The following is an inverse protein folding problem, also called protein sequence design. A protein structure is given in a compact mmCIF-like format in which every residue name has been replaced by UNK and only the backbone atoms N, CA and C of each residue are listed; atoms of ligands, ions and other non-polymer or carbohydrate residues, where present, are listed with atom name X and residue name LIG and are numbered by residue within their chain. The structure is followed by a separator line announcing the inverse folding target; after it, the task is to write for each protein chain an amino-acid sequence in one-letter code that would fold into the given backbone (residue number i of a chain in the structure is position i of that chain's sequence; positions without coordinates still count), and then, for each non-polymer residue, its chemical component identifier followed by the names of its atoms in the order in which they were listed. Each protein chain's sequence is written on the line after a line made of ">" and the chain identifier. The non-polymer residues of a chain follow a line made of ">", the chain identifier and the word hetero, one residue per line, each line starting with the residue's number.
data_IF_016105033235
#
_entry.id   IF_016105033235
#
_cell.length_a   1.000
_cell.length_b   1.000
_cell.length_c   1.000
_cell.angle_alpha   90.00
_cell.angle_beta   90.00
_cell.angle_gamma   90.00
#
_symmetry.space_group_name_H-M   'P 1'
#
loop_
_entity.id
_entity.type
_entity.pdbx_description
1 polymer ?
#
# COMPACT_ATOMS: atom_id res chain seq x y z
N UNK A 1 7.65 8.72 -21.23
CA UNK A 1 8.09 9.84 -20.52
C UNK A 1 7.39 11.28 -20.88
N UNK A 2 5.96 11.37 -21.14
CA UNK A 2 5.38 12.70 -21.97
C UNK A 2 5.21 13.64 -20.77
N UNK A 3 5.09 13.06 -19.41
CA UNK A 3 4.97 14.53 -18.12
C UNK A 3 6.32 15.57 -18.84
N UNK A 4 7.26 15.16 -18.83
CA UNK A 4 8.38 16.14 -18.98
C UNK A 4 8.33 16.72 -20.28
N UNK A 5 7.87 16.31 -21.65
CA UNK A 5 7.80 16.64 -22.85
C UNK A 5 6.80 17.50 -22.95
N UNK A 6 5.32 17.43 -22.09
CA UNK A 6 4.16 18.33 -22.14
C UNK A 6 4.42 19.49 -20.97
N UNK A 7 5.34 19.43 -20.35
CA UNK A 7 5.89 20.44 -19.25
C UNK A 7 3.75 20.35 -18.30
N UNK A 8 3.70 19.68 -18.16
CA UNK A 8 2.34 19.57 -17.12
C UNK A 8 2.82 19.39 -15.63
N UNK A 9 2.12 20.11 -14.67
CA UNK A 9 2.75 20.13 -13.29
C UNK A 9 1.67 19.50 -12.44
N UNK A 10 2.02 19.31 -11.27
CA UNK A 10 1.04 17.70 -10.68
C UNK A 10 0.25 18.30 -10.05
N UNK A 11 -0.05 19.72 -9.99
CA UNK A 11 -1.50 20.50 -10.17
C UNK A 11 -2.53 20.69 -11.16
N UNK A 12 -2.15 20.73 -12.58
CA UNK A 12 -2.88 20.26 -13.52
C UNK A 12 -2.87 18.92 -13.88
N UNK A 13 -2.38 17.85 -13.41
CA UNK A 13 -2.99 16.76 -13.77
C UNK A 13 -3.83 16.39 -12.66
N UNK A 14 -3.91 16.76 -11.33
CA UNK A 14 -4.67 16.43 -10.81
C UNK A 14 -6.18 17.73 -10.13
N UNK A 15 -6.07 18.17 -11.43
CA UNK A 15 -6.88 19.07 -11.80
C UNK A 15 -7.91 18.45 -13.39
N UNK A 16 -7.31 18.09 -14.28
CA UNK A 16 -7.70 16.88 -15.50
C UNK A 16 -8.50 15.80 -14.46
N UNK A 17 -7.76 15.23 -13.68
CA UNK A 17 -8.15 13.85 -13.37
C UNK A 17 -9.67 14.16 -12.09
N UNK A 18 -9.55 15.58 -11.31
CA UNK A 18 -10.69 16.05 -10.84
C UNK A 18 -11.77 16.09 -11.86
N UNK A 19 -11.60 16.89 -13.06
CA UNK A 19 -12.84 17.08 -14.40
C UNK A 19 -12.81 15.71 -14.97
N UNK A 20 -12.06 14.14 -14.80
CA UNK A 20 -12.33 13.45 -15.42
C UNK A 20 -13.81 12.78 -14.19
N UNK A 21 -13.63 12.24 -13.18
CA UNK A 21 -14.57 12.22 -12.28
C UNK A 21 -15.80 13.10 -11.59
N UNK A 22 -15.17 14.79 -12.00
CA UNK A 22 -17.06 15.39 -11.62
C UNK A 22 -16.34 15.85 -9.81
N UNK A 23 -15.39 15.72 -9.38
CA UNK A 23 -15.66 16.47 -8.26
C UNK A 23 -14.99 17.60 -8.14
N UNK A 24 -15.33 18.20 -7.26
CA UNK A 24 -14.43 20.00 -6.88
C UNK A 24 -12.76 19.32 -6.77
N UNK A 25 -11.97 20.17 -7.13
CA UNK A 25 -10.70 20.47 -6.89
C UNK A 25 -10.20 21.31 -5.53
N UNK A 26 -9.97 20.20 -4.72
CA UNK A 26 -9.17 21.04 -3.44
C UNK A 26 -8.12 21.20 -3.11
N UNK A 27 -7.53 22.12 -2.05
CA UNK A 27 -5.76 22.14 -2.13
C UNK A 27 -4.93 22.71 -3.27
N UNK A 28 -5.83 23.31 -4.36
CA UNK A 28 -5.35 23.84 -5.81
C UNK A 28 -5.84 25.32 -5.46
N UNK A 29 -4.68 26.32 -5.62
CA UNK A 29 -4.68 27.47 -5.26
C UNK A 29 -5.54 28.49 -5.84
N UNK A 30 -5.38 27.98 -7.21
CA UNK A 30 -6.17 28.45 -8.32
C UNK A 30 -6.80 27.79 -9.27
N UNK A 31 -8.03 27.11 -9.07
CA UNK A 31 -8.43 26.36 -9.63
C UNK A 31 -8.87 26.66 -11.20
N UNK A 32 -9.26 28.44 -10.98
CA UNK A 32 -9.58 28.80 -12.37
C UNK A 32 -8.41 29.02 -13.18
N UNK A 33 -7.69 29.59 -12.70
CA UNK A 33 -6.00 29.64 -13.50
C UNK A 33 -5.41 28.21 -14.25
N UNK A 34 -5.59 27.13 -13.51
CA UNK A 34 -5.26 25.84 -14.28
C UNK A 34 -6.31 25.22 -15.00
N UNK A 35 -7.58 25.71 -14.91
CA UNK A 35 -8.66 25.69 -16.16
C UNK A 35 -8.47 26.23 -17.41
N UNK A 36 -7.63 27.82 -17.08
CA UNK A 36 -7.14 29.15 -18.24
C UNK A 36 -6.00 27.78 -19.05
N UNK A 37 -4.96 27.43 -18.08
CA UNK A 37 -4.16 27.16 -18.50
C UNK A 37 -4.50 25.47 -19.43
N UNK A 38 -5.03 24.84 -19.04
CA UNK A 38 -5.85 23.39 -19.19
C UNK A 38 -6.75 23.52 -20.48
N UNK A 39 -7.20 24.73 -20.98
CA UNK A 39 -8.36 24.82 -22.33
C UNK A 39 -6.97 25.63 -23.43
N UNK A 40 -6.10 26.09 -22.61
CA UNK A 40 -5.02 26.89 -23.50
C UNK A 40 -4.22 25.90 -24.03
N UNK A 41 -3.76 24.51 -23.37
CA UNK A 41 -2.87 23.21 -23.97
C UNK A 41 -3.50 22.54 -24.59
N UNK A 42 -5.13 22.70 -24.71
CA UNK A 42 -6.16 22.11 -25.55
C UNK A 42 -6.25 20.15 -24.59
N UNK A 43 -6.16 20.36 -23.38
CA UNK A 43 -6.48 19.43 -22.20
C UNK A 43 -8.23 19.76 -22.24
N UNK A 44 -8.60 21.08 -22.26
CA UNK A 44 -9.84 20.92 -22.28
C UNK A 44 -10.82 21.55 -22.95
N UNK A 45 -11.80 21.93 -23.53
CA UNK A 45 -12.49 22.68 -24.52
C UNK A 45 -13.16 24.11 -24.04
N UNK A 46 -14.03 24.94 -23.93
CA UNK A 46 -13.82 25.66 -23.68
C UNK A 46 -15.52 25.76 -22.88
N UNK A 47 -15.94 24.75 -23.22
CA UNK A 47 -16.87 23.90 -22.25
C UNK A 47 -16.90 23.42 -21.22
N UNK A 48 -15.53 23.22 -20.84
CA UNK A 48 -14.79 22.27 -19.82
C UNK A 48 -15.04 20.75 -19.91
N UNK A 49 -14.90 19.99 -20.89
CA UNK A 49 -14.82 18.78 -21.50
C UNK A 49 -13.53 18.26 -21.57
N UNK A 50 -13.10 17.39 -21.33
CA UNK A 50 -11.85 16.22 -21.44
C UNK A 50 -11.73 16.20 -22.80
N UNK A 51 -10.38 16.77 -23.24
CA UNK A 51 -9.91 16.16 -24.98
C UNK A 51 -9.42 14.71 -25.09
N UNK A 52 -9.49 14.13 -25.60
CA UNK A 52 -8.64 13.00 -26.24
C UNK A 52 -7.40 12.68 -25.83
N UNK A 53 -6.26 13.95 -25.79
CA UNK A 53 -5.19 14.26 -25.74
C UNK A 53 -5.10 14.34 -24.41
N UNK A 54 -5.95 14.97 -23.51
CA UNK A 54 -6.17 14.88 -21.47
C UNK A 54 -6.01 13.49 -21.28
N UNK A 55 -6.92 12.57 -22.05
CA UNK A 55 -7.71 11.33 -21.45
C UNK A 55 -6.05 10.46 -22.11
N UNK A 56 -5.53 10.53 -22.68
CA UNK A 56 -4.45 9.66 -23.14
C UNK A 56 -3.91 10.06 -22.01
N UNK A 57 -3.34 11.31 -21.36
CA UNK A 57 -2.19 11.81 -20.33
C UNK A 57 -2.31 11.39 -19.30
N UNK A 58 -3.36 11.31 -18.81
CA UNK A 58 -4.07 10.65 -17.50
C UNK A 58 -3.58 8.82 -17.42
N UNK A 59 -4.38 8.17 -18.47
CA UNK A 59 -3.60 6.76 -18.68
C UNK A 59 -2.78 6.53 -18.97
N UNK A 60 -1.68 7.43 -18.97
CA UNK A 60 -0.36 7.46 -19.49
C UNK A 60 -0.07 7.39 -17.57
N UNK A 61 0.19 8.79 -17.28
CA UNK A 61 -0.10 8.88 -15.55
C UNK A 61 -0.38 7.90 -14.34
N UNK A 62 -1.15 7.16 -14.89
CA UNK A 62 -1.85 5.85 -13.86
C UNK A 62 -0.90 4.93 -14.27
N UNK A 63 -0.76 4.55 -15.54
CA UNK A 63 0.48 3.61 -16.29
C UNK A 63 1.70 3.80 -15.31
N UNK A 64 2.20 5.01 -15.36
CA UNK A 64 3.52 5.44 -14.60
C UNK A 64 3.22 5.03 -13.11
N UNK A 65 2.68 4.93 -12.55
CA UNK A 65 2.18 5.35 -10.95
C UNK A 65 1.77 3.90 -10.23
N UNK A 66 1.13 2.92 -11.48
CA UNK A 66 1.19 1.26 -11.03
C UNK A 66 2.62 0.91 -11.44
N UNK A 67 3.49 1.32 -12.43
CA UNK A 67 4.56 0.83 -12.64
C UNK A 67 5.66 1.16 -11.50
N UNK A 68 5.58 2.17 -11.34
CA UNK A 68 6.51 2.80 -9.87
C UNK A 68 6.01 1.98 -8.88
N UNK A 69 4.97 1.79 -8.45
CA UNK A 69 4.24 0.95 -6.73
C UNK A 69 4.76 -0.05 -7.29
N UNK A 70 4.37 -0.99 -8.48
CA UNK A 70 5.23 -1.83 -8.55
C UNK A 70 6.82 -2.41 -8.29
N UNK A 71 7.73 -1.21 -8.77
CA UNK A 71 9.05 -1.12 -8.93
C UNK A 71 9.15 -1.00 -7.23
N UNK A 72 8.76 -0.55 -6.62
CA UNK A 72 8.95 0.10 -4.84
C UNK A 72 8.68 -1.50 -4.42
N UNK A 73 8.07 -2.21 -4.48
CA UNK A 73 7.88 -3.31 -4.08
C UNK A 73 8.85 -4.31 -4.09
N UNK A 74 8.68 -4.42 -5.48
CA UNK A 74 9.78 -5.30 -6.32
C UNK A 74 11.39 -5.14 -5.13
N UNK A 75 11.59 -3.88 -5.09
CA UNK A 75 13.04 -3.55 -4.40
C UNK A 75 13.33 -3.77 -3.00
N UNK A 76 11.85 -3.20 -2.16
CA UNK A 76 12.24 -3.84 -1.11
C UNK A 76 11.67 -5.12 -0.56
N UNK A 77 10.54 -5.85 -1.20
CA UNK A 77 10.26 -7.02 -0.89
C UNK A 77 11.13 -8.02 -1.44
N UNK A 78 11.59 -7.82 -2.36
CA UNK A 78 12.46 -8.77 -3.42
C UNK A 78 11.37 -9.27 -4.75
N UNK A 79 11.68 -10.08 -5.92
CA UNK A 79 11.21 -10.18 -6.84
C UNK A 79 9.87 -11.43 -6.77
N UNK A 80 9.65 -12.17 -5.46
CA UNK A 80 9.48 -13.35 -5.50
C UNK A 80 7.76 -13.05 -4.19
N UNK A 81 7.32 -11.84 -4.24
CA UNK A 81 7.12 -10.98 -2.84
C UNK A 81 5.55 -12.06 -2.89
N UNK A 82 4.81 -11.84 -4.03
CA UNK A 82 3.69 -12.12 -3.87
C UNK A 82 3.16 -13.56 -3.71
N UNK A 83 4.34 -14.37 -3.57
CA UNK A 83 4.49 -15.57 -3.15
C UNK A 83 4.46 -15.74 -2.10
N UNK A 84 5.28 -15.22 -1.13
CA UNK A 84 6.08 -15.34 0.29
C UNK A 84 4.78 -14.67 0.51
N UNK A 85 4.31 -13.44 0.73
CA UNK A 85 2.76 -12.65 0.71
C UNK A 85 1.88 -13.76 1.28
N UNK A 86 1.63 -14.73 0.12
CA UNK A 86 0.62 -15.90 -0.01
C UNK A 86 0.70 -16.56 0.82
N UNK A 87 1.93 -16.91 0.91
CA UNK A 87 2.55 -18.36 1.74
C UNK A 87 2.36 -17.53 3.27
N UNK A 88 2.94 -16.63 3.79
CA UNK A 88 2.83 -15.85 5.28
C UNK A 88 1.34 -15.88 5.43
N UNK A 89 0.26 -15.29 4.52
CA UNK A 89 -1.01 -15.37 4.88
C UNK A 89 -1.76 -16.70 4.98
N UNK A 90 -1.20 -17.75 4.51
CA UNK A 90 -1.87 -19.18 4.82
C UNK A 90 -1.27 -20.08 5.86
N UNK A 91 -0.68 -19.29 6.23
CA UNK A 91 -0.19 -19.86 7.98
C UNK A 91 -1.45 -19.46 8.83
N UNK A 92 -2.27 -18.25 8.44
CA UNK A 92 -3.31 -17.85 9.56
C UNK A 92 -3.91 -18.96 9.47
N UNK A 93 -5.39 -19.20 10.43
CA UNK A 93 -6.31 -19.93 9.97
C UNK A 93 -7.41 -19.50 9.04
N UNK A 94 -8.39 -20.10 8.49
CA UNK A 94 -9.06 -19.21 7.21
C UNK A 94 -10.33 -19.42 7.92
N UNK A 95 -10.65 -18.23 8.74
CA UNK A 95 -11.60 -18.13 9.80
C UNK A 95 -11.69 -17.07 10.47
N UNK A 96 -12.96 -17.18 11.37
CA UNK A 96 -13.28 -15.43 12.08
C UNK A 96 -12.82 -16.17 13.81
N UNK A 97 -11.64 -14.64 13.90
CA UNK A 97 -11.04 -14.93 15.36
C UNK A 97 -12.15 -14.95 16.39
N UNK A 98 -12.08 -15.28 17.35
CA UNK A 98 -13.36 -14.67 18.78
C UNK A 98 -13.46 -13.60 18.87
N UNK A 99 -13.05 -12.78 18.72
CA UNK A 99 -13.09 -10.67 18.43
C UNK A 99 -13.98 -10.38 17.25
N UNK A 100 -14.11 -11.62 16.40
CA UNK A 100 -15.62 -11.10 14.63
C UNK A 100 -14.55 -11.26 13.72
N UNK A 101 -12.97 -10.55 13.86
CA UNK A 101 -12.68 -10.40 12.65
C UNK A 101 -11.80 -11.36 12.16
N UNK A 102 -12.30 -11.06 10.66
CA UNK A 102 -10.86 -12.36 9.65
C UNK A 102 -9.73 -12.67 10.26
N UNK A 103 -9.32 -13.85 10.15
CA UNK A 103 -7.15 -13.50 10.56
C UNK A 103 -6.96 -13.60 9.28
N UNK A 104 -6.96 -13.95 8.34
CA UNK A 104 -6.49 -13.80 6.99
C UNK A 104 -6.82 -12.30 6.13
N UNK A 105 -6.33 -11.42 6.29
CA UNK A 105 -6.32 -10.01 5.41
C UNK A 105 -6.24 -10.10 3.82
N UNK A 106 -6.19 -9.36 3.55
CA UNK A 106 -6.43 -9.58 1.63
C UNK A 106 -5.01 -9.14 1.18
N UNK A 107 -4.36 -9.73 0.51
CA UNK A 107 -2.59 -9.63 -0.40
C UNK A 107 -2.42 -8.12 0.04
N UNK A 108 -3.38 -7.51 -0.92
CA UNK A 108 -2.96 -6.19 -1.58
C UNK A 108 -2.69 -5.38 0.31
N UNK A 109 -3.62 -5.62 1.56
CA UNK A 109 -3.15 -5.18 2.39
C UNK A 109 -1.91 -5.53 3.25
N UNK A 110 -1.91 -7.12 3.31
CA UNK A 110 -0.24 -7.45 3.66
C UNK A 110 0.70 -6.73 2.91
N UNK A 111 0.65 -6.70 1.80
CA UNK A 111 1.88 -5.99 0.70
C UNK A 111 2.18 -4.67 1.53
N UNK A 112 1.26 -3.67 1.46
CA UNK A 112 1.45 -2.70 1.77
C UNK A 112 2.09 -2.27 3.29
N UNK A 113 1.68 -3.22 4.16
CA UNK A 113 2.15 -3.01 5.67
C UNK A 113 3.79 -3.83 5.46
N UNK A 114 4.10 -4.97 4.57
CA UNK A 114 5.38 -5.57 4.22
C UNK A 114 6.55 -4.85 3.71
N UNK A 115 6.18 -3.94 2.90
CA UNK A 115 6.81 -2.66 2.34
C UNK A 115 7.06 -1.39 3.56
N UNK A 116 6.31 -1.13 4.48
CA UNK A 116 6.70 -0.70 5.67
C UNK A 116 7.31 -1.48 6.77
N UNK A 117 7.52 -2.81 7.15
CA UNK A 117 8.12 -3.40 7.83
C UNK A 117 9.21 -3.64 7.20
N UNK A 118 9.14 -3.90 5.97
CA UNK A 118 10.97 -3.99 5.72
C UNK A 118 11.90 -3.32 5.53
N UNK A 119 11.26 -1.99 4.77
CA UNK A 119 11.80 -1.00 5.24
C UNK A 119 12.47 -0.12 7.00
N UNK A 120 11.63 -0.74 7.81
CA UNK A 120 11.31 -0.39 9.24
C UNK A 120 12.71 -1.28 9.93
N UNK A 121 12.51 -2.49 9.47
CA UNK A 121 13.43 -3.95 10.01
C UNK A 121 14.22 -4.37 8.89
N UNK A 122 15.65 -3.66 8.24
CA UNK A 122 15.56 -4.39 7.01
C UNK A 122 16.75 -5.58 6.98
N UNK A 123 16.89 -6.12 8.29
CA UNK A 123 17.98 -6.80 8.56
C UNK A 123 17.26 -8.41 8.72
N UNK A 124 15.71 -8.46 8.66
CA UNK A 124 15.01 -9.72 9.13
C UNK A 124 14.32 -10.27 7.29
N UNK A 125 14.59 -11.53 7.71
CA UNK A 125 14.63 -11.77 5.89
C UNK A 125 13.18 -12.74 5.98
N UNK A 126 12.48 -13.10 4.84
CA UNK A 126 11.09 -13.72 4.31
C UNK A 126 11.05 -15.02 5.38
N UNK A 127 12.30 -15.89 5.46
CA UNK A 127 12.13 -16.87 5.99
C UNK A 127 12.41 -16.45 7.69
N UNK A 128 13.12 -16.01 7.87
CA UNK A 128 12.45 -15.37 9.41
C UNK A 128 11.47 -15.25 9.90
N UNK A 129 10.59 -14.27 8.75
CA UNK A 129 8.92 -13.84 8.98
C UNK A 129 8.26 -14.90 8.99
N UNK A 130 8.52 -15.73 8.31
CA UNK A 130 7.55 -16.80 8.14
C UNK A 130 7.70 -17.88 9.06
N UNK A 131 8.87 -18.12 9.68
CA UNK A 131 9.56 -19.29 10.88
C UNK A 131 8.64 -18.23 12.07
N UNK A 132 8.63 -17.01 12.61
CA UNK A 132 8.32 -16.18 13.45
C UNK A 132 6.34 -15.97 13.35
N UNK A 133 6.11 -16.30 12.15
CA UNK A 133 4.77 -16.38 12.03
C UNK A 133 4.21 -17.73 12.59
N UNK A 134 4.75 -18.82 11.84
CA UNK A 134 4.41 -20.39 12.14
C UNK A 134 4.17 -20.80 13.53
N UNK A 135 5.21 -20.16 14.86
CA UNK A 135 5.42 -20.04 15.31
C UNK A 135 4.63 -19.45 16.61
N UNK A 136 4.11 -18.08 16.27
CA UNK A 136 3.14 -17.31 16.55
C UNK A 136 1.90 -18.33 16.70
N UNK A 137 1.48 -18.39 15.29
CA UNK A 137 0.23 -18.58 14.34
C UNK A 137 -0.32 -20.11 15.56
N UNK A 138 1.12 -21.18 15.62
CA UNK A 138 1.14 -22.17 16.67
C UNK A 138 0.66 -22.07 18.19
N UNK A 139 1.58 -21.05 18.68
CA UNK A 139 1.15 -20.76 20.08
C UNK A 139 -0.20 -20.79 20.24
N UNK A 140 -0.85 -19.31 19.54
CA UNK A 140 -1.88 -18.99 19.49
C UNK A 140 -3.31 -19.99 19.29
N UNK A 141 -3.09 -21.50 18.81
CA UNK A 141 -3.93 -22.46 18.20
C UNK A 141 -3.80 -22.93 19.89
N UNK A 142 -2.95 -23.15 20.33
CA UNK A 142 -3.41 -23.96 21.67
C UNK A 142 -4.17 -23.62 22.71
N UNK A 143 -4.53 -22.00 22.19
CA UNK A 143 -5.41 -21.14 23.04
C UNK A 143 -6.70 -20.89 22.26
N UNK A 144 -6.85 -21.78 21.31
CA UNK A 144 -8.40 -21.59 20.36
C UNK A 144 -7.92 -20.33 19.84
N UNK A 145 -7.29 -19.45 19.74
CA UNK A 145 -6.73 -18.78 18.71
C UNK A 145 -7.50 -17.27 19.98
N UNK A 146 -7.59 -17.32 20.84
CA UNK A 146 -8.02 -16.22 22.24
C UNK A 146 -6.97 -15.05 21.86
N UNK A 147 -7.55 -14.25 21.98
CA UNK A 147 -6.90 -12.58 21.15
C UNK A 147 -5.33 -12.87 20.54
N UNK A 148 -5.98 -13.80 19.59
CA UNK A 148 -4.37 -13.59 18.51
C UNK A 148 -5.40 -12.14 17.52
N UNK A 149 -3.99 -11.65 17.17
CA UNK A 149 -3.93 -10.77 16.11
C UNK A 149 -4.43 -11.12 14.51
N UNK A 150 -4.94 -10.28 13.99
CA UNK A 150 -5.30 -10.63 12.45
C UNK A 150 -3.57 -10.79 11.88
N UNK A 151 -3.45 -11.20 10.95
CA UNK A 151 -2.10 -11.17 9.79
C UNK A 151 -1.94 -9.62 9.42
N UNK A 152 -2.63 -8.71 9.63
CA UNK A 152 -2.47 -7.59 9.51
C UNK A 152 -1.58 -6.34 10.53
N UNK A 153 -2.83 -6.85 11.78
CA UNK A 153 -2.69 -6.17 12.80
C UNK A 153 -1.01 -6.70 13.49
N UNK A 154 -0.49 -8.26 13.15
CA UNK A 154 0.57 -9.07 13.52
C UNK A 154 2.10 -8.29 12.78
N UNK A 155 1.65 -7.84 11.79
CA UNK A 155 2.89 -7.22 11.08
C UNK A 155 2.73 -5.76 11.92
N UNK A 156 1.82 -5.08 11.65
CA UNK A 156 1.65 -3.19 12.20
C UNK A 156 0.33 -3.07 12.76
N UNK A 157 0.37 -2.33 13.47
CA UNK A 157 -0.56 -2.31 14.38
C UNK A 157 -0.39 -0.81 14.75
N UNK A 158 -1.35 0.23 14.82
CA UNK A 158 -0.96 1.86 15.02
C UNK A 158 -2.19 2.06 16.55
N UNK A 159 -1.41 2.10 17.69
CA UNK A 159 -2.20 2.72 18.98
C UNK A 159 -2.74 3.87 18.59
N UNK A 160 -4.45 3.79 18.88
CA UNK A 160 -5.13 5.26 18.33
C UNK A 160 -5.09 6.79 19.28
N UNK A 161 -4.52 6.17 20.56
CA UNK A 161 -4.09 7.13 21.41
C UNK A 161 -2.96 7.68 21.36
N UNK A 162 -1.85 7.24 20.91
CA UNK A 162 -0.17 7.69 21.00
C UNK A 162 0.20 7.57 19.77
N UNK A 163 -0.92 6.92 18.42
CA UNK A 163 -0.13 6.95 17.29
C UNK A 163 1.18 6.51 16.77
N UNK A 164 1.91 5.49 18.11
CA UNK A 164 2.59 4.68 18.05
C UNK A 164 2.47 3.53 17.36
N UNK A 165 3.31 3.24 16.53
CA UNK A 165 3.42 2.29 15.58
C UNK A 165 4.14 1.23 15.91
N UNK A 166 3.55 -0.50 16.40
CA UNK A 166 4.07 -1.52 17.02
C UNK A 166 4.24 -2.64 15.90
N UNK A 167 5.14 -3.58 16.09
CA UNK A 167 4.77 -4.71 15.28
C UNK A 167 5.29 -5.81 15.98
N UNK A 168 4.03 -6.45 15.97
CA UNK A 168 4.64 -8.07 17.08
C UNK A 168 5.15 -9.01 16.49
N UNK A 169 4.93 -8.90 15.12
CA UNK A 169 6.08 -10.01 14.06
C UNK A 169 7.53 -9.51 14.44
N UNK A 170 8.08 -8.09 14.55
CA UNK A 170 9.12 -7.85 14.68
C UNK A 170 9.79 -8.13 16.04
N UNK A 171 9.05 -8.48 16.98
CA UNK A 171 8.91 -8.77 18.78
C UNK A 171 9.17 -10.30 18.18
N UNK A 172 8.80 -11.12 18.02
CA UNK A 172 8.87 -12.50 17.34
C UNK A 172 9.95 -12.62 16.72
N UNK A 173 10.29 -12.07 15.61
CA UNK A 173 11.60 -11.77 14.70
C UNK A 173 12.64 -11.85 15.71
N UNK A 174 12.86 -10.83 16.51
CA UNK A 174 13.88 -10.31 17.55
C UNK A 174 14.06 -11.18 18.14
N UNK A 175 13.04 -12.25 19.24
CA UNK A 175 13.20 -13.27 19.94
C UNK A 175 13.92 -15.05 19.26
N UNK A 176 13.39 -15.30 18.35
CA UNK A 176 14.14 -16.07 17.67
C UNK A 176 15.51 -16.09 16.98
N UNK A 177 15.85 -14.31 16.73
CA UNK A 177 17.79 -14.20 16.96
C UNK A 177 18.18 -14.56 18.10
N UNK A 178 17.70 -13.89 19.07
CA UNK A 178 18.24 -13.75 20.01
C UNK A 178 17.89 -15.58 20.94
N UNK A 179 17.53 -16.08 20.48
CA UNK A 179 17.43 -17.09 21.53
C UNK A 179 17.50 -18.63 19.86
N UNK A 180 18.44 -18.57 18.95
CA UNK A 180 18.38 -19.36 18.06
C UNK A 180 18.55 -20.93 18.86
N UNK A 181 17.47 -21.82 18.74
CA UNK A 181 17.60 -23.43 19.26
C UNK A 181 18.46 -23.91 18.31
#
# INVERSE_FOLDING_TARGET
>A
MSLIKNQVSPNQLYFLDCCRHKIKPTGIVNADAERVLAVRKGYLTEEGVLTHQALQLLEEFETFLVKTKKKVATEVLGDNFLERIKEYREIFPAKRLPHGELARQTVQELKDKFIWFFKTYPDFSWELVLEATDYYVFTKSKEDFKFMATSSYFIQKTDMKTKVVKSLLADYCQAIVDDPE
#
